data_IF_803231571724
#
_entry.id   IF_803231571724
#
_cell.length_a   1.000
_cell.length_b   1.000
_cell.length_c   1.000
_cell.angle_alpha   90.00
_cell.angle_beta   90.00
_cell.angle_gamma   90.00
#
_symmetry.space_group_name_H-M   'P 1'
#
loop_
_entity.id
_entity.type
_entity.pdbx_description
1 polymer ?
#
# COMPACT_ATOMS: atom_id res chain seq x y z
N UNK A 1 27.60 -12.46 23.02
CA UNK A 1 26.30 -11.86 22.42
C UNK A 1 26.35 -12.07 21.15
N UNK A 2 25.54 -12.52 20.25
CA UNK A 2 25.23 -13.23 19.18
C UNK A 2 25.69 -12.59 17.69
N UNK A 3 26.11 -13.34 16.85
CA UNK A 3 26.63 -13.01 15.58
C UNK A 3 25.66 -12.52 14.77
N UNK A 4 24.94 -11.38 14.26
CA UNK A 4 23.74 -11.09 13.47
C UNK A 4 23.78 -11.98 11.95
N UNK A 5 23.22 -12.71 12.26
CA UNK A 5 23.14 -14.26 11.19
C UNK A 5 22.62 -12.64 9.72
N UNK A 6 23.22 -12.94 8.61
CA UNK A 6 23.37 -12.23 7.42
C UNK A 6 21.61 -12.38 6.82
N UNK A 7 21.46 -11.71 6.78
CA UNK A 7 19.68 -11.58 6.14
C UNK A 7 19.97 -12.63 4.70
N UNK A 8 19.42 -13.38 5.00
CA UNK A 8 19.06 -14.49 3.70
C UNK A 8 18.52 -13.50 2.73
N UNK A 9 18.89 -12.95 1.79
CA UNK A 9 18.05 -12.56 0.69
C UNK A 9 17.45 -13.99 -0.04
N UNK A 10 16.23 -13.80 0.75
CA UNK A 10 14.84 -14.26 0.05
C UNK A 10 14.75 -14.17 -1.43
N UNK A 11 15.64 -14.58 -2.28
CA UNK A 11 15.08 -14.10 -3.76
C UNK A 11 14.09 -14.18 -3.85
N UNK A 12 13.40 -13.08 -4.35
CA UNK A 12 12.27 -12.76 -4.59
C UNK A 12 11.86 -14.02 -6.05
N UNK A 13 11.49 -14.75 -6.41
CA UNK A 13 11.23 -15.45 -7.30
C UNK A 13 9.87 -14.93 -8.02
N UNK A 14 10.50 -13.96 -8.75
CA UNK A 14 9.39 -13.19 -10.09
C UNK A 14 10.00 -12.18 -10.48
N UNK A 15 10.88 -11.57 -10.17
CA UNK A 15 11.40 -10.15 -11.39
C UNK A 15 12.71 -10.55 -11.82
N UNK A 16 12.56 -10.46 -12.65
CA UNK A 16 14.22 -10.19 -13.77
C UNK A 16 14.89 -9.13 -13.16
N UNK A 17 16.17 -9.47 -13.11
CA UNK A 17 17.52 -8.75 -12.59
C UNK A 17 17.20 -7.40 -13.63
N UNK A 18 16.90 -7.56 -14.47
CA UNK A 18 16.44 -6.52 -15.86
C UNK A 18 15.15 -5.98 -16.20
N UNK A 19 14.32 -5.79 -15.02
CA UNK A 19 12.82 -5.62 -15.18
C UNK A 19 12.89 -4.24 -14.33
N UNK A 20 12.71 -3.30 -14.79
CA UNK A 20 12.96 -1.83 -14.51
C UNK A 20 11.71 -1.79 -13.78
N UNK A 21 11.78 -1.05 -12.64
CA UNK A 21 10.81 -0.95 -11.91
C UNK A 21 9.71 0.46 -11.84
N UNK A 22 10.33 1.19 -12.67
CA UNK A 22 9.51 2.40 -12.90
C UNK A 22 10.13 2.94 -14.56
N UNK A 23 9.65 2.23 -15.78
CA UNK A 23 10.65 3.08 -16.91
C UNK A 23 11.47 4.09 -16.49
N UNK A 24 11.00 5.37 -16.38
CA UNK A 24 11.62 6.58 -16.43
C UNK A 24 12.61 7.13 -15.77
N UNK A 25 12.61 5.63 -14.27
CA UNK A 25 13.40 6.11 -13.46
C UNK A 25 14.93 5.42 -13.58
N UNK A 26 15.08 4.75 -15.05
CA UNK A 26 15.92 3.40 -14.97
C UNK A 26 16.44 2.63 -14.18
N UNK A 27 16.01 2.00 -12.78
CA UNK A 27 16.29 1.61 -12.02
C UNK A 27 15.66 -0.01 -12.01
N UNK A 28 17.12 -0.86 -11.57
CA UNK A 28 16.46 -2.23 -12.21
C UNK A 28 16.38 -3.19 -11.12
N UNK A 29 15.43 -4.10 -10.77
CA UNK A 29 15.17 -4.93 -9.94
C UNK A 29 16.50 -5.16 -8.97
N UNK A 30 17.71 -5.60 -9.94
CA UNK A 30 19.31 -5.54 -9.59
C UNK A 30 19.91 -4.85 -8.92
N UNK A 31 19.16 -3.60 -9.31
CA UNK A 31 20.54 -2.55 -8.43
C UNK A 31 20.01 -2.37 -7.15
N UNK A 32 20.69 -2.88 -6.55
CA UNK A 32 21.37 -3.04 -4.88
C UNK A 32 21.71 -1.47 -4.31
N UNK A 33 20.75 -1.05 -3.81
CA UNK A 33 21.01 0.51 -3.34
C UNK A 33 21.91 0.90 -2.29
N UNK A 34 23.35 0.09 -2.13
CA UNK A 34 24.39 0.13 -1.72
C UNK A 34 25.04 1.25 -2.40
N UNK A 35 25.10 1.74 -3.34
CA UNK A 35 25.40 3.03 -4.39
C UNK A 35 24.59 4.32 -3.80
N UNK A 36 25.57 5.14 -2.94
CA UNK A 36 25.01 6.43 -2.66
C UNK A 36 24.12 7.46 -3.93
N UNK A 37 24.66 7.08 -5.08
CA UNK A 37 24.15 8.42 -6.04
C UNK A 37 23.23 7.40 -6.64
N UNK A 38 22.84 6.14 -6.68
CA UNK A 38 21.70 5.34 -7.17
C UNK A 38 20.49 5.81 -6.56
N UNK A 39 20.77 5.64 -4.64
CA UNK A 39 19.84 6.14 -3.98
C UNK A 39 19.27 7.54 -4.05
N UNK A 40 20.40 8.43 -4.52
CA UNK A 40 20.30 9.85 -4.43
C UNK A 40 19.18 10.14 -5.92
N UNK A 41 19.82 9.33 -6.96
CA UNK A 41 19.10 9.60 -7.93
C UNK A 41 17.37 9.53 -8.46
N UNK A 42 17.03 7.88 -7.59
CA UNK A 42 16.02 7.45 -6.97
C UNK A 42 15.37 8.84 -6.11
N UNK A 43 15.56 9.25 -5.32
CA UNK A 43 14.78 10.17 -4.41
C UNK A 43 14.44 11.21 -5.09
N UNK A 44 15.59 11.96 -6.21
CA UNK A 44 15.34 12.69 -7.00
C UNK A 44 13.92 12.99 -7.56
N UNK A 45 13.48 11.25 -8.40
CA UNK A 45 12.45 11.38 -9.06
C UNK A 45 11.47 11.33 -8.05
N UNK A 46 11.06 11.52 -6.92
CA UNK A 46 10.16 11.67 -5.88
C UNK A 46 9.69 13.32 -5.96
N UNK A 47 11.19 14.16 -5.91
CA UNK A 47 11.02 15.72 -5.92
C UNK A 47 10.71 15.85 -7.23
N UNK A 48 9.98 16.71 -7.49
CA UNK A 48 9.44 17.02 -8.93
C UNK A 48 10.51 18.46 -8.88
N UNK A 49 11.15 18.61 -10.47
CA UNK A 49 12.69 19.60 -10.43
C UNK A 49 12.39 20.82 -9.91
N UNK A 50 11.33 21.83 -9.54
CA UNK A 50 11.09 23.25 -9.17
C UNK A 50 11.01 22.79 -7.57
N UNK A 51 11.26 21.24 -6.77
CA UNK A 51 11.16 21.50 -5.50
C UNK A 51 12.54 21.43 -4.87
N UNK A 52 13.41 20.81 -6.37
CA UNK A 52 15.22 20.36 -5.73
C UNK A 52 15.50 21.86 -5.89
N UNK A 53 15.22 22.99 -6.92
CA UNK A 53 16.04 23.87 -6.83
C UNK A 53 15.78 24.62 -5.82
N UNK A 54 15.27 24.89 -5.05
CA UNK A 54 14.39 25.58 -3.90
C UNK A 54 15.07 25.19 -2.58
N UNK A 55 15.04 23.64 -2.51
CA UNK A 55 15.70 23.35 -1.13
C UNK A 55 17.15 23.32 -1.47
N UNK A 56 18.24 22.74 -2.46
CA UNK A 56 19.50 23.67 -2.33
C UNK A 56 19.75 25.10 -2.29
N UNK A 57 18.80 25.84 -2.90
CA UNK A 57 19.18 27.48 -2.13
C UNK A 57 18.83 27.96 -0.62
N UNK A 58 18.04 26.85 -0.01
CA UNK A 58 17.72 26.77 1.50
C UNK A 58 18.73 26.98 2.38
N UNK A 59 18.88 28.29 3.32
CA UNK A 59 19.55 28.02 4.31
C UNK A 59 19.62 27.28 5.50
N UNK A 60 20.73 26.57 6.02
CA UNK A 60 20.71 25.59 6.63
C UNK A 60 19.89 24.89 8.01
N UNK A 61 19.38 26.07 8.85
CA UNK A 61 18.74 26.06 9.62
C UNK A 61 17.07 25.70 9.39
N UNK A 62 16.62 26.66 8.41
CA UNK A 62 15.33 26.62 7.36
C UNK A 62 15.43 25.02 6.88
N UNK A 63 16.40 24.75 6.18
CA UNK A 63 16.35 23.11 5.73
C UNK A 63 15.88 22.31 6.98
N UNK A 64 16.55 22.28 7.97
CA UNK A 64 16.42 21.31 9.32
C UNK A 64 14.95 21.62 9.68
N UNK A 65 14.69 22.96 9.79
CA UNK A 65 13.12 23.35 10.64
C UNK A 65 12.49 22.38 9.36
N UNK A 66 12.33 22.79 7.87
CA UNK A 66 11.84 22.08 7.01
C UNK A 66 11.35 20.64 7.34
N UNK A 67 12.44 20.19 7.07
CA UNK A 67 12.33 18.64 7.13
C UNK A 67 12.19 17.67 8.12
N UNK A 68 12.36 18.46 9.29
CA UNK A 68 11.51 18.18 10.86
C UNK A 68 9.96 18.02 10.69
N UNK A 69 9.54 19.50 10.40
CA UNK A 69 8.38 19.19 10.03
C UNK A 69 7.72 18.38 8.89
N UNK A 70 8.21 18.55 7.54
CA UNK A 70 7.50 17.71 6.89
C UNK A 70 7.60 15.70 7.47
N UNK A 71 8.66 15.93 8.11
CA UNK A 71 8.55 14.10 8.38
C UNK A 71 7.71 14.32 9.49
N UNK A 72 7.34 14.58 10.19
CA UNK A 72 5.94 14.81 11.57
C UNK A 72 4.77 14.70 10.56
N UNK A 73 4.74 15.94 9.44
CA UNK A 73 3.62 15.71 8.51
C UNK A 73 3.16 14.38 8.07
N UNK A 74 4.36 13.74 7.25
CA UNK A 74 4.44 12.55 6.92
C UNK A 74 3.85 11.35 7.53
N UNK A 75 4.36 11.06 9.18
CA UNK A 75 4.09 10.48 9.70
C UNK A 75 2.35 10.68 10.29
N UNK A 76 1.97 11.49 10.34
CA UNK A 76 0.39 11.86 10.96
C UNK A 76 -0.36 11.52 9.45
N UNK A 77 0.34 11.66 8.56
CA UNK A 77 -0.59 11.49 7.14
C UNK A 77 -0.63 9.92 7.32
N UNK A 78 0.11 8.82 7.29
CA UNK A 78 0.53 7.73 7.29
C UNK A 78 -0.43 7.27 8.89
N UNK A 79 -0.37 7.67 9.76
CA UNK A 79 -1.19 7.00 10.86
C UNK A 79 -2.79 7.65 10.36
N UNK A 80 -3.12 8.51 9.65
CA UNK A 80 -4.86 9.03 9.19
C UNK A 80 -5.26 7.84 8.38
N UNK A 81 -4.08 7.42 7.56
CA UNK A 81 -4.10 6.13 6.29
C UNK A 81 -4.20 5.46 6.56
N UNK A 82 -3.89 4.60 8.03
CA UNK A 82 -3.78 3.85 8.84
C UNK A 82 -5.41 3.34 8.92
N UNK A 83 -5.64 4.58 10.32
CA UNK A 83 -6.91 4.53 10.68
C UNK A 83 -8.57 4.59 9.42
N UNK A 84 -8.04 5.12 8.45
CA UNK A 84 -9.43 4.97 7.50
C UNK A 84 -9.13 3.58 6.68
N UNK A 85 -8.05 2.85 6.27
CA UNK A 85 -7.71 1.81 5.64
C UNK A 85 -8.19 0.70 6.60
N UNK A 86 -8.12 0.53 8.35
CA UNK A 86 -8.86 -0.09 8.98
C UNK A 86 -10.33 0.32 8.88
N UNK A 87 -10.66 1.70 9.19
CA UNK A 87 -11.94 1.29 9.42
C UNK A 87 -12.91 1.11 8.00
N UNK A 88 -12.35 1.23 6.51
CA UNK A 88 -12.91 0.44 5.85
C UNK A 88 -12.66 -1.11 5.26
N UNK A 89 -11.66 -1.85 5.76
CA UNK A 89 -11.72 -3.08 6.36
C UNK A 89 -12.86 -3.31 6.99
N UNK A 90 -13.18 -2.81 7.88
CA UNK A 90 -14.36 -3.28 9.36
C UNK A 90 -16.04 -3.02 8.09
N UNK A 91 -15.85 -2.00 7.84
CA UNK A 91 -17.28 -1.76 6.62
C UNK A 91 -17.13 -2.61 5.87
N UNK A 92 -16.17 -3.12 4.66
CA UNK A 92 -16.06 -4.51 4.17
C UNK A 92 -16.68 -5.70 4.65
N UNK A 93 -16.10 -5.78 6.14
CA UNK A 93 -16.76 -7.37 6.24
C UNK A 93 -17.98 -7.20 6.62
N UNK A 94 -18.72 -6.11 6.93
CA UNK A 94 -20.16 -5.62 8.09
C UNK A 94 -20.62 -6.41 6.34
N UNK A 95 -20.75 -5.61 5.58
CA UNK A 95 -20.90 -5.45 4.24
C UNK A 95 -20.83 -6.67 3.97
N UNK A 96 -20.06 -8.09 3.89
CA UNK A 96 -20.08 -9.02 3.54
C UNK A 96 -20.71 -10.04 4.62
N UNK A 97 -20.80 -9.78 5.75
CA UNK A 97 -21.80 -10.59 6.67
C UNK A 97 -23.07 -10.52 6.20
N UNK A 98 -23.72 -9.45 5.80
CA UNK A 98 -24.87 -8.64 5.55
C UNK A 98 -25.36 -9.24 4.43
N UNK A 99 -24.44 -9.58 2.95
CA UNK A 99 -24.61 -10.37 1.78
C UNK A 99 -24.90 -11.77 2.17
N UNK A 100 -24.13 -12.27 2.76
CA UNK A 100 -23.94 -13.62 2.92
C UNK A 100 -25.78 -13.95 4.12
N UNK A 101 -26.20 -13.18 5.15
CA UNK A 101 -27.25 -13.13 5.18
C UNK A 101 -28.35 -13.06 4.35
N UNK A 102 -28.51 -12.18 3.87
CA UNK A 102 -29.51 -12.14 2.68
C UNK A 102 -29.49 -13.01 1.47
N UNK A 103 -28.56 -13.70 1.28
CA UNK A 103 -28.36 -14.89 0.44
C UNK A 103 -28.94 -16.10 1.36
N UNK A 104 -28.34 -16.50 2.38
CA UNK A 104 -28.92 -17.30 3.14
C UNK A 104 -31.22 -17.21 3.31
N UNK A 105 -31.53 -15.67 3.53
CA UNK A 105 -33.13 -15.38 3.39
C UNK A 105 -33.33 -15.54 2.05
N UNK A 106 -32.68 -15.30 0.75
CA UNK A 106 -33.26 -15.43 -0.52
C UNK A 106 -33.36 -16.97 -0.65
N UNK A 107 -32.63 -17.84 -0.16
CA UNK A 107 -32.60 -19.23 -0.11
C UNK A 107 -33.93 -19.68 0.34
N UNK A 108 -33.82 -19.16 1.78
CA UNK A 108 -34.82 -19.75 2.22
C UNK A 108 -36.54 -19.41 1.83
N UNK A 109 -36.50 -18.07 1.15
CA UNK A 109 -37.88 -17.42 0.65
C UNK A 109 -38.03 -18.20 -0.73
N UNK A 110 -37.22 -19.08 -1.47
CA UNK A 110 -37.14 -19.58 -2.76
C UNK A 110 -37.91 -21.13 -2.23
N UNK A 111 -37.13 -21.77 -1.09
CA UNK A 111 -37.75 -23.01 -0.85
C UNK A 111 -39.33 -22.82 -0.46
N UNK A 112 -39.43 -22.13 0.41
CA UNK A 112 -41.14 -21.52 0.96
C UNK A 112 -41.36 -21.39 -0.41
N UNK A 113 -41.45 -20.73 -1.92
CA UNK A 113 -42.08 -20.48 -2.56
C UNK A 113 -42.23 -22.23 -3.41
N UNK A 114 -41.19 -22.63 -3.80
CA UNK A 114 -41.44 -23.86 -4.66
C UNK A 114 -42.23 -25.27 -3.24
N UNK A 115 -41.74 -25.00 -2.03
CA UNK A 115 -43.23 -25.81 -1.32
C UNK A 115 -44.54 -25.38 -1.25
N UNK A 116 -44.99 -23.82 -1.69
CA UNK A 116 -46.34 -23.84 -1.58
C UNK A 116 -46.84 -24.03 -3.35
N UNK A 117 -46.05 -24.01 -4.22
CA UNK A 117 -46.53 -24.27 -5.85
C UNK A 117 -46.77 -26.12 -5.54
N UNK A 118 -46.02 -26.33 -5.15
CA UNK A 118 -46.00 -27.68 -4.49
C UNK A 118 -47.34 -28.64 -4.20
N UNK A 119 -48.12 -27.36 -3.46
CA UNK A 119 -49.27 -28.08 -2.20
C UNK A 119 -50.01 -27.56 -3.18
N UNK A 120 -50.15 -26.37 -4.20
CA UNK A 120 -50.93 -26.28 -4.85
C UNK A 120 -51.61 -27.23 -6.15
N UNK A 121 -50.60 -28.02 -6.26
CA UNK A 121 -50.58 -28.87 -7.96
C UNK A 121 -50.94 -30.29 -6.91
N UNK A 122 -51.40 -30.51 -5.77
CA UNK A 122 -52.03 -31.97 -5.43
C UNK A 122 -53.12 -31.72 -4.78
#
# INVERSE_FOLDING_TARGET
>A
MTPVQGSSSKDFEGLSKDEVYVPDWSVKGGDSFKDPNVCANVLAHFAPPGVRGAISEMENDHFISRLMLSSCNLSALVAEGVTRFQKGMQEYEEFSKKKEKMKSSMAMMKKEIDGFSKKEEA
#
